data_IF_493956860317
#
_entry.id   IF_493956860317
#
_cell.length_a   1.000
_cell.length_b   1.000
_cell.length_c   1.000
_cell.angle_alpha   90.00
_cell.angle_beta   90.00
_cell.angle_gamma   90.00
#
_symmetry.space_group_name_H-M   'P 1'
#
loop_
_entity.id
_entity.type
_entity.pdbx_description
1 polymer ?
#
# COMPACT_ATOMS: atom_id res chain seq x y z
N UNK A 1 -5.99 12.00 7.90
CA UNK A 1 -4.53 11.61 7.23
C UNK A 1 -3.83 13.26 7.86
N UNK A 2 -2.39 12.83 8.29
CA UNK A 2 -1.62 13.72 9.04
C UNK A 2 -0.84 14.86 7.55
N UNK A 3 -0.87 14.58 6.63
CA UNK A 3 -0.29 15.36 5.99
C UNK A 3 0.83 15.37 5.56
N UNK A 4 1.72 14.22 6.20
CA UNK A 4 3.23 14.34 6.06
C UNK A 4 3.67 13.44 5.49
N UNK A 5 4.81 13.98 4.25
CA UNK A 5 5.46 13.30 3.66
C UNK A 5 6.16 11.58 4.12
N UNK A 6 6.29 10.43 3.35
CA UNK A 6 5.97 9.30 3.43
C UNK A 6 7.26 8.67 3.21
N UNK A 7 8.00 7.97 3.57
CA UNK A 7 9.39 7.29 2.62
C UNK A 7 8.83 5.47 3.44
N UNK A 8 8.60 4.75 2.31
CA UNK A 8 8.09 3.69 2.54
C UNK A 8 8.99 2.48 1.46
N UNK A 9 8.84 1.26 1.80
CA UNK A 9 9.76 0.16 1.03
C UNK A 9 8.87 0.37 -0.81
N UNK A 10 9.06 0.24 -1.84
CA UNK A 10 8.78 0.10 -2.43
C UNK A 10 7.91 -1.02 -3.38
N UNK A 11 7.30 -1.54 -2.21
CA UNK A 11 6.73 -3.26 -2.44
C UNK A 11 5.36 -3.52 -1.80
N UNK A 12 4.53 -4.05 -2.49
CA UNK A 12 2.70 -4.29 -2.04
C UNK A 12 2.33 -3.15 -1.45
N UNK A 13 1.11 -3.31 -1.09
CA UNK A 13 0.16 -2.27 -1.52
C UNK A 13 0.10 -1.06 -0.92
N UNK A 14 1.14 -0.92 -0.19
CA UNK A 14 1.57 1.00 0.22
C UNK A 14 2.16 1.41 -1.28
N UNK A 15 2.37 0.63 -2.27
CA UNK A 15 2.85 1.36 -3.57
C UNK A 15 1.31 1.94 -4.38
N UNK A 16 0.26 1.29 -3.88
CA UNK A 16 -0.80 2.11 -4.73
C UNK A 16 -1.08 3.29 -4.13
N UNK A 17 -0.52 3.67 -3.08
CA UNK A 17 -1.13 4.92 -2.52
C UNK A 17 0.28 5.95 -2.12
N UNK A 18 1.34 5.19 -1.86
CA UNK A 18 2.80 5.96 -1.51
C UNK A 18 3.25 6.38 -3.03
N UNK A 19 3.17 7.68 -3.75
CA UNK A 19 3.51 8.01 -4.93
C UNK A 19 4.03 9.24 -4.39
N UNK A 20 5.11 9.89 -5.79
CA UNK A 20 5.56 10.93 -5.76
C UNK A 20 4.20 11.93 -6.06
N UNK A 21 4.34 13.30 -5.45
CA UNK A 21 5.55 14.31 -4.86
C UNK A 21 5.08 13.74 -3.34
N UNK A 22 4.14 13.12 -2.88
CA UNK A 22 4.09 12.78 -1.42
C UNK A 22 4.85 11.78 -0.93
N UNK A 23 5.64 10.69 -1.50
CA UNK A 23 6.16 9.61 -1.09
C UNK A 23 7.58 9.76 -2.04
N UNK A 24 8.06 9.08 -1.05
CA UNK A 24 9.34 8.40 -1.40
C UNK A 24 9.62 6.82 -1.15
N UNK A 25 9.92 5.94 -2.40
CA UNK A 25 9.58 4.52 -2.42
C UNK A 25 11.21 4.01 -2.36
N UNK A 26 11.50 3.17 -1.12
CA UNK A 26 13.11 2.64 -0.82
C UNK A 26 13.02 1.30 -1.79
N UNK A 27 14.01 1.68 -2.58
CA UNK A 27 14.33 -0.17 -3.24
C UNK A 27 14.40 -1.43 -2.01
N UNK A 28 14.90 -1.99 -2.84
CA UNK A 28 14.26 -3.45 -2.25
C UNK A 28 14.95 -4.38 -2.76
N UNK A 29 15.15 -5.61 -1.65
CA UNK A 29 15.64 -7.09 -2.58
C UNK A 29 14.80 -7.79 -1.72
N UNK A 30 14.25 -9.36 -2.83
CA UNK A 30 12.98 -9.77 -1.90
C UNK A 30 14.19 -10.94 -1.10
N UNK A 31 14.00 -11.28 -0.12
CA UNK A 31 14.38 -12.72 0.81
C UNK A 31 13.38 -13.20 0.70
N UNK A 32 13.61 -14.96 0.90
CA UNK A 32 12.47 -16.01 1.37
C UNK A 32 12.45 -15.66 2.86
N UNK A 33 11.38 -15.70 3.20
CA UNK A 33 10.50 -15.82 4.54
C UNK A 33 11.35 -17.12 5.49
N UNK A 34 11.74 -16.80 6.46
CA UNK A 34 12.12 -17.90 7.05
C UNK A 34 11.19 -18.27 8.19
N UNK A 35 11.18 -20.02 8.03
CA UNK A 35 9.98 -20.70 9.21
C UNK A 35 10.14 -19.81 9.99
N UNK A 36 8.65 -19.74 10.53
CA UNK A 36 8.29 -19.07 11.93
C UNK A 36 8.26 -17.27 11.95
N UNK A 37 8.07 -16.89 10.72
CA UNK A 37 8.73 -15.32 10.79
C UNK A 37 7.18 -15.26 10.46
N UNK A 38 6.49 -15.85 9.58
CA UNK A 38 5.34 -15.05 9.62
C UNK A 38 4.13 -16.61 9.33
N UNK A 39 2.29 -16.26 9.20
CA UNK A 39 2.09 -17.37 9.17
C UNK A 39 1.85 -17.30 7.69
N UNK A 40 2.03 -19.09 7.88
CA UNK A 40 1.48 -19.64 6.28
C UNK A 40 3.19 -19.11 5.24
N UNK A 41 4.53 -19.23 5.81
CA UNK A 41 5.26 -18.86 5.45
C UNK A 41 5.70 -19.29 4.14
N UNK A 42 5.61 -20.33 4.31
CA UNK A 42 5.80 -21.17 2.89
C UNK A 42 4.93 -20.65 1.73
N UNK A 43 6.87 -20.49 0.67
CA UNK A 43 6.80 -19.95 -0.47
C UNK A 43 6.54 -18.17 -0.40
N UNK A 44 6.64 -17.71 0.52
CA UNK A 44 6.59 -16.44 0.85
C UNK A 44 7.65 -16.03 0.81
N UNK A 45 8.05 -14.44 0.90
CA UNK A 45 9.04 -13.46 0.70
C UNK A 45 8.85 -12.23 1.55
N UNK A 46 9.84 -11.36 2.03
CA UNK A 46 10.42 -10.22 2.58
C UNK A 46 10.61 -9.44 1.40
N UNK A 47 10.26 -8.18 1.66
CA UNK A 47 11.31 -6.73 0.91
C UNK A 47 12.34 -6.12 1.89
N UNK A 48 13.07 -6.59 1.92
CA UNK A 48 14.29 -6.09 2.50
C UNK A 48 14.87 -5.29 1.95
N UNK A 49 14.72 -3.56 2.82
CA UNK A 49 14.81 -2.56 2.37
C UNK A 49 16.10 -2.32 2.28
N UNK A 50 16.50 -1.16 1.11
CA UNK A 50 18.11 -0.78 1.22
C UNK A 50 18.22 0.34 2.03
N UNK A 51 18.45 -0.01 3.16
CA UNK A 51 18.72 0.80 4.75
C UNK A 51 19.86 2.39 3.59
N UNK A 52 20.57 2.06 2.85
CA UNK A 52 21.32 3.04 2.11
C UNK A 52 20.58 4.28 1.56
N UNK A 53 19.62 3.53 0.57
CA UNK A 53 18.87 4.51 -0.28
C UNK A 53 18.18 5.01 0.64
N UNK A 54 17.06 4.37 1.71
CA UNK A 54 16.32 5.17 2.87
C UNK A 54 16.98 6.12 3.20
N UNK A 55 18.35 6.15 3.90
CA UNK A 55 18.72 7.50 4.32
C UNK A 55 19.29 8.58 3.21
N UNK A 56 19.85 8.15 2.19
CA UNK A 56 19.53 9.02 0.85
C UNK A 56 18.25 9.69 0.68
N UNK A 57 16.94 9.02 0.60
CA UNK A 57 16.00 9.75 0.59
C UNK A 57 15.41 10.73 2.06
N UNK A 58 16.03 10.02 2.82
CA UNK A 58 15.49 10.99 4.28
C UNK A 58 16.16 12.00 4.27
N UNK A 59 17.43 12.45 3.88
CA UNK A 59 18.88 13.38 3.90
C UNK A 59 18.05 14.40 2.66
N UNK A 60 17.88 13.80 1.46
CA UNK A 60 17.72 14.76 0.00
C UNK A 60 16.32 15.18 0.59
N UNK A 61 15.11 14.99 1.44
CA UNK A 61 14.14 15.19 1.53
C UNK A 61 14.09 16.55 2.65
N UNK A 62 15.29 16.53 3.63
CA UNK A 62 15.69 17.88 4.72
C UNK A 62 16.55 18.34 3.59
N UNK A 63 17.35 18.14 2.89
CA UNK A 63 18.64 19.03 2.37
C UNK A 63 17.19 19.98 0.78
N UNK A 64 16.77 19.35 0.53
CA UNK A 64 15.45 20.08 -0.44
C UNK A 64 14.78 21.49 0.00
N UNK A 65 14.73 20.97 1.65
CA UNK A 65 13.52 21.50 2.23
C UNK A 65 11.52 21.53 1.90
N UNK A 66 12.03 20.08 1.20
CA UNK A 66 10.86 19.83 0.82
C UNK A 66 9.53 20.14 1.65
N UNK A 67 8.18 20.79 1.68
CA UNK A 67 7.24 21.27 2.42
C UNK A 67 6.87 19.43 3.51
N UNK A 68 6.94 19.40 4.56
CA UNK A 68 6.22 18.21 5.15
C UNK A 68 4.98 18.07 5.40
N UNK A 69 4.25 19.39 4.99
CA UNK A 69 2.85 19.44 4.51
C UNK A 69 2.49 19.44 3.61
N UNK A 70 1.82 18.42 2.82
CA UNK A 70 1.12 18.39 1.99
C UNK A 70 -0.73 17.78 2.33
N UNK A 71 -0.96 18.74 1.39
CA UNK A 71 -2.71 18.85 2.05
C UNK A 71 -3.11 17.75 1.12
N UNK A 72 -3.13 16.74 0.91
CA UNK A 72 -3.20 15.21 1.01
C UNK A 72 -4.53 14.44 1.53
N UNK A 73 -6.00 14.94 1.33
CA UNK A 73 -6.56 14.10 1.80
C UNK A 73 -6.40 12.80 0.34
N UNK A 74 -6.33 11.61 1.46
CA UNK A 74 -7.19 9.99 0.49
C UNK A 74 -8.24 9.90 0.14
N UNK A 75 -9.40 11.12 -0.64
CA UNK A 75 -10.52 10.36 -0.37
C UNK A 75 -11.02 9.37 -0.48
N UNK A 76 -10.63 8.95 -1.41
CA UNK A 76 -10.34 7.12 -1.93
C UNK A 76 -10.34 6.39 -0.77
N UNK A 77 -9.63 6.43 0.02
CA UNK A 77 -9.48 5.88 1.17
C UNK A 77 -10.78 6.35 2.22
N UNK A 78 -11.50 7.01 2.43
CA UNK A 78 -12.37 7.54 3.09
C UNK A 78 -13.55 6.28 3.48
N UNK A 79 -14.16 6.38 4.49
CA UNK A 79 -15.23 5.56 4.94
C UNK A 79 -16.69 5.31 4.30
N UNK A 80 -16.51 6.20 3.76
CA UNK A 80 -17.92 6.39 2.40
C UNK A 80 -17.30 6.17 1.05
N UNK A 81 -16.15 6.17 0.89
CA UNK A 81 -15.49 5.86 -0.52
C UNK A 81 -15.64 4.11 -0.28
N UNK A 82 -14.51 3.96 0.57
CA UNK A 82 -14.65 2.23 1.01
C UNK A 82 -15.47 1.55 1.42
N UNK A 83 -16.79 2.00 1.79
CA UNK A 83 -17.90 1.31 2.42
C UNK A 83 -18.98 1.30 0.80
N UNK A 84 -18.75 2.32 -0.04
CA UNK A 84 -19.51 2.12 -1.05
C UNK A 84 -19.10 0.92 -2.18
N UNK A 85 -17.61 0.82 -1.82
CA UNK A 85 -16.82 -0.07 -2.77
C UNK A 85 -16.85 -1.68 -2.42
N UNK A 86 -17.12 -1.37 -1.23
CA UNK A 86 -17.76 -2.89 -0.52
C UNK A 86 -19.13 -3.25 -0.89
N UNK A 87 -19.92 -2.58 -0.64
CA UNK A 87 -21.30 -2.68 -1.18
C UNK A 87 -21.26 -3.61 -2.64
N UNK A 88 -20.69 -2.21 -3.53
CA UNK A 88 -20.75 -2.81 -4.78
C UNK A 88 -20.06 -4.32 -5.00
N UNK A 89 -19.33 -4.26 -4.68
CA UNK A 89 -18.55 -5.97 -4.38
C UNK A 89 -19.89 -6.61 -4.22
N UNK A 90 -20.32 -6.66 -2.82
CA UNK A 90 -20.87 -7.61 -2.04
C UNK A 90 -22.04 -8.00 -3.51
N UNK A 91 -22.93 -6.41 -3.71
CA UNK A 91 -24.05 -6.92 -4.56
C UNK A 91 -23.88 -7.84 -5.40
N UNK A 92 -22.63 -7.50 -6.31
CA UNK A 92 -22.09 -8.27 -7.63
C UNK A 92 -21.70 -9.53 -7.21
N UNK A 93 -21.42 -9.97 -6.17
CA UNK A 93 -21.27 -11.57 -5.43
C UNK A 93 -22.25 -11.82 -5.35
N UNK A 94 -23.62 -11.62 -5.15
CA UNK A 94 -24.67 -12.09 -4.54
C UNK A 94 -25.43 -11.95 -5.78
N UNK A 95 -25.37 -11.19 -6.78
CA UNK A 95 -26.14 -11.21 -8.25
C UNK A 95 -25.50 -12.63 -9.00
N UNK A 96 -24.30 -12.80 -8.51
CA UNK A 96 -23.80 -13.83 -9.57
C UNK A 96 -24.16 -15.28 -9.05
N UNK A 97 -24.20 -15.24 -7.57
CA UNK A 97 -24.40 -16.36 -7.04
C UNK A 97 -26.12 -16.75 -7.44
N UNK A 98 -27.06 -15.65 -7.38
CA UNK A 98 -28.43 -16.10 -7.51
C UNK A 98 -28.29 -16.44 -8.99
N UNK A 99 -27.67 -15.69 -10.00
CA UNK A 99 -27.52 -16.28 -11.68
C UNK A 99 -27.26 -17.74 -11.93
N UNK A 100 -26.13 -18.58 -11.32
CA UNK A 100 -25.61 -19.50 -11.25
C UNK A 100 -26.72 -20.47 -10.58
N UNK A 101 -27.37 -20.17 -9.46
CA UNK A 101 -28.51 -21.03 -9.02
C UNK A 101 -30.11 -21.13 -9.70
N UNK A 102 -30.14 -20.17 -10.49
CA UNK A 102 -31.30 -20.24 -11.09
C UNK A 102 -31.36 -20.54 -12.72
N UNK A 103 -29.73 -20.78 -13.30
CA UNK A 103 -29.24 -21.56 -14.51
C UNK A 103 -28.98 -22.92 -14.60
N UNK A 104 -29.83 -23.36 -13.51
CA UNK A 104 -29.49 -25.23 -13.36
C UNK A 104 -31.40 -25.39 -13.07
#
# INVERSE_FOLDING_TARGET
>A
MLGLHVIATGYSGNVDFCQSPYADLVNYRLIKLKKRQYPHSEGQVWADPDINHAAELMRRFVLEKRANRHHHAWPEFSAVAVGQRYKTRLETIYNEQIRTLTDR
#
